data_IF_332894939831
#
_entry.id   IF_332894939831
#
_cell.length_a   1.000
_cell.length_b   1.000
_cell.length_c   1.000
_cell.angle_alpha   90.00
_cell.angle_beta   90.00
_cell.angle_gamma   90.00
#
_symmetry.space_group_name_H-M   'P 1'
#
loop_
_entity.id
_entity.type
_entity.pdbx_description
1 polymer ?
#
# COMPACT_ATOMS: atom_id res chain seq x y z
N UNK A 1 5.19 -7.37 8.30
CA UNK A 1 5.82 -6.05 8.51
C UNK A 1 6.95 -6.06 9.30
N UNK A 2 7.45 -7.35 10.40
CA UNK A 2 8.16 -7.79 11.08
C UNK A 2 9.40 -7.47 10.59
N UNK A 3 9.19 -8.20 9.04
CA UNK A 3 10.76 -7.68 8.60
C UNK A 3 11.30 -6.23 8.00
N UNK A 4 10.38 -5.81 7.59
CA UNK A 4 10.49 -4.23 7.11
C UNK A 4 10.77 -3.22 8.47
N UNK A 5 10.47 -3.66 9.61
CA UNK A 5 10.53 -3.14 10.85
C UNK A 5 12.04 -3.78 11.54
N UNK A 6 12.64 -5.23 11.72
CA UNK A 6 13.70 -5.02 11.77
C UNK A 6 14.92 -4.74 10.83
N UNK A 7 14.54 -4.23 9.39
CA UNK A 7 15.35 -3.58 8.38
C UNK A 7 15.53 -2.21 9.19
N UNK A 8 15.11 -0.94 10.06
CA UNK A 8 14.92 -0.25 10.21
C UNK A 8 13.88 0.61 9.39
N UNK A 9 12.91 0.42 9.06
CA UNK A 9 11.95 1.13 8.15
C UNK A 9 10.94 1.45 9.52
N UNK A 10 9.97 2.25 9.09
CA UNK A 10 9.07 2.91 9.95
C UNK A 10 7.97 2.40 8.58
N UNK A 11 6.70 1.85 8.96
CA UNK A 11 6.04 1.25 8.15
C UNK A 11 4.76 1.57 8.59
N UNK A 12 4.06 2.21 7.29
CA UNK A 12 2.61 2.72 7.53
C UNK A 12 1.49 2.13 6.61
N UNK A 13 0.08 1.79 7.13
CA UNK A 13 -0.51 0.76 6.19
C UNK A 13 -1.94 2.06 6.15
N UNK A 14 -2.46 1.78 5.29
CA UNK A 14 -3.43 2.30 5.02
C UNK A 14 -4.78 1.04 4.67
N UNK A 15 -5.44 1.51 5.69
CA UNK A 15 -6.55 0.03 5.46
C UNK A 15 -8.60 0.85 6.27
N UNK A 16 -9.21 0.24 5.32
CA UNK A 16 -10.63 0.94 5.61
C UNK A 16 -11.78 -0.16 6.30
N UNK A 17 -11.01 -1.70 6.42
CA UNK A 17 -11.63 -2.92 6.85
C UNK A 17 -11.84 -2.87 8.37
N UNK A 18 -12.90 -2.33 9.39
CA UNK A 18 -12.67 -2.39 10.80
C UNK A 18 -12.72 -4.03 11.45
N UNK A 19 -12.59 -4.54 10.68
CA UNK A 19 -12.45 -5.98 11.15
C UNK A 19 -11.00 -6.34 11.14
N UNK A 20 -10.04 -5.87 10.75
CA UNK A 20 -9.13 -6.24 10.78
C UNK A 20 -7.74 -5.11 11.17
N UNK A 21 -8.39 -3.98 12.35
CA UNK A 21 -7.97 -2.90 12.57
C UNK A 21 -7.34 -3.57 13.72
N UNK A 22 -7.54 -4.08 14.34
CA UNK A 22 -6.56 -4.83 15.69
C UNK A 22 -4.73 -5.11 14.99
N UNK A 23 -5.32 -5.99 14.23
CA UNK A 23 -3.81 -6.71 13.98
C UNK A 23 -3.27 -5.86 12.87
N UNK A 24 -3.92 -4.57 11.88
CA UNK A 24 -2.79 -3.68 11.79
C UNK A 24 -2.39 -2.84 12.28
N UNK A 25 -2.75 -2.67 13.82
CA UNK A 25 -1.85 -1.96 14.69
C UNK A 25 -0.58 -2.49 15.21
N UNK A 26 -0.89 -3.51 15.34
CA UNK A 26 -0.06 -4.28 16.30
C UNK A 26 1.24 -4.75 14.54
N UNK A 27 1.20 -4.49 13.52
CA UNK A 27 2.33 -5.11 12.61
C UNK A 27 1.95 -3.32 11.69
N UNK A 28 1.77 -2.79 12.68
CA UNK A 28 2.10 -0.91 11.53
C UNK A 28 2.98 -0.03 13.01
N UNK A 29 3.38 0.84 12.78
CA UNK A 29 3.96 2.14 13.17
C UNK A 29 2.73 2.64 13.23
N UNK A 30 2.11 2.99 12.00
CA UNK A 30 1.29 4.06 11.71
C UNK A 30 0.18 3.60 11.06
N UNK A 31 -1.29 3.55 11.15
CA UNK A 31 -2.59 3.06 10.79
C UNK A 31 -3.24 4.36 10.00
N UNK A 32 -3.33 4.79 8.98
CA UNK A 32 -4.41 5.52 8.32
C UNK A 32 -5.68 4.48 8.28
N UNK A 33 -6.67 4.59 8.72
CA UNK A 33 -8.06 4.10 8.54
C UNK A 33 -8.89 4.87 7.74
N UNK A 34 -8.54 4.96 6.26
CA UNK A 34 -8.66 5.87 5.32
C UNK A 34 -9.62 4.87 4.03
N UNK A 35 -9.96 5.09 3.39
CA UNK A 35 -11.14 4.62 2.32
C UNK A 35 -9.62 4.30 1.28
N UNK A 36 -9.41 2.79 0.45
CA UNK A 36 -8.25 2.71 -0.11
C UNK A 36 -8.47 3.23 -1.69
N UNK A 37 -8.67 4.32 -1.76
CA UNK A 37 -8.57 5.21 -3.26
C UNK A 37 -7.49 5.71 -3.56
N UNK A 38 -7.50 6.19 -4.72
CA UNK A 38 -6.43 7.07 -5.60
C UNK A 38 -5.97 8.74 -4.91
N UNK A 39 -7.38 9.41 -4.15
CA UNK A 39 -6.79 10.21 -3.99
C UNK A 39 -6.10 10.36 -2.40
N UNK A 40 -7.39 9.37 -1.69
CA UNK A 40 -6.80 9.36 -0.30
C UNK A 40 -5.27 9.01 -0.23
N UNK A 41 -4.71 7.86 -1.03
CA UNK A 41 -3.53 7.10 -1.08
C UNK A 41 -2.67 8.10 -1.38
N UNK A 42 -2.74 8.68 -2.07
CA UNK A 42 -1.51 10.10 -3.48
C UNK A 42 -1.62 11.38 -1.65
N UNK A 43 -2.59 11.31 -1.16
CA UNK A 43 -2.74 12.67 0.09
C UNK A 43 -1.72 12.44 1.37
N UNK A 44 -2.01 10.78 1.73
CA UNK A 44 -1.10 10.32 2.72
C UNK A 44 0.56 10.19 2.05
N UNK A 45 0.69 9.83 0.95
CA UNK A 45 2.31 9.75 0.16
C UNK A 45 2.29 11.36 0.14
N UNK A 46 1.81 12.43 0.04
CA UNK A 46 1.93 13.36 -0.47
C UNK A 46 2.57 14.12 1.45
N UNK A 47 1.77 14.02 2.09
CA UNK A 47 2.45 14.11 3.64
C UNK A 47 3.57 12.93 4.15
N UNK A 48 3.41 11.83 4.24
CA UNK A 48 4.40 11.49 4.60
C UNK A 48 5.65 10.78 3.96
N UNK A 49 5.28 11.75 2.39
CA UNK A 49 6.87 10.97 1.53
C UNK A 49 7.61 9.85 1.31
N UNK A 50 6.90 8.62 1.59
CA UNK A 50 7.45 7.31 1.66
C UNK A 50 8.80 7.15 0.78
N UNK A 51 9.88 6.09 1.41
CA UNK A 51 10.59 5.69 0.36
C UNK A 51 10.26 4.60 -0.37
N UNK A 52 8.93 3.93 -0.31
CA UNK A 52 8.48 3.31 -0.98
C UNK A 52 6.76 3.00 -0.84
N UNK A 53 5.77 2.86 -1.51
CA UNK A 53 4.79 1.85 -1.31
C UNK A 53 4.60 0.37 -1.90
N UNK A 54 4.19 -0.58 -1.16
CA UNK A 54 3.49 -2.04 -1.86
C UNK A 54 1.77 -2.35 -1.84
N UNK A 55 1.63 -2.89 -2.34
CA UNK A 55 0.31 -2.71 -3.21
C UNK A 55 -0.24 -4.55 -2.97
N UNK A 56 0.42 -5.20 -2.97
CA UNK A 56 0.54 -6.24 -3.35
C UNK A 56 -0.06 -7.33 -2.25
N UNK A 57 0.00 -6.70 -0.62
CA UNK A 57 -0.39 -7.17 0.32
C UNK A 57 -1.78 -7.13 0.73
N UNK A 58 -2.76 -6.27 0.02
CA UNK A 58 -4.12 -5.62 0.11
C UNK A 58 -5.60 -6.59 -0.87
N UNK A 59 -4.97 -7.47 -1.25
CA UNK A 59 -5.75 -8.03 -2.31
C UNK A 59 -5.69 -6.77 -4.12
N UNK A 60 -7.19 -7.23 -4.64
CA UNK A 60 -7.66 -6.15 -5.67
C UNK A 60 -7.49 -4.82 -5.69
N UNK A 61 -7.99 -4.65 -4.62
CA UNK A 61 -8.46 -2.74 -4.99
C UNK A 61 -6.55 -2.05 -4.78
N UNK A 62 -6.07 -2.34 -4.04
CA UNK A 62 -4.85 -1.77 -3.62
C UNK A 62 -4.05 -1.75 -5.30
N UNK A 63 -4.16 -3.06 -5.77
CA UNK A 63 -3.70 -3.62 -7.15
C UNK A 63 -3.92 -2.59 -8.58
N UNK A 64 -5.30 -2.65 -8.43
CA UNK A 64 -5.77 -1.83 -9.23
C UNK A 64 -5.33 -0.11 -9.36
N UNK A 65 -5.27 0.16 -7.99
CA UNK A 65 -4.68 1.49 -8.21
C UNK A 65 -3.04 1.85 -7.96
N UNK A 66 -2.30 0.28 -8.55
CA UNK A 66 -0.78 0.26 -8.66
C UNK A 66 -0.45 1.39 -10.02
N UNK A 67 -1.21 1.56 -11.18
CA UNK A 67 -0.44 1.98 -12.49
C UNK A 67 -0.97 3.64 -12.36
N UNK A 68 -2.26 3.84 -11.16
CA UNK A 68 -2.62 5.20 -11.47
C UNK A 68 -1.71 6.02 -10.39
N UNK A 69 -0.71 5.06 -9.65
CA UNK A 69 -0.02 5.19 -8.35
C UNK A 69 1.19 5.55 -9.18
N UNK A 70 2.29 4.37 -10.25
CA UNK A 70 2.86 5.15 -10.53
C UNK A 70 2.92 5.73 -11.42
N UNK A 71 1.84 6.10 -12.12
CA UNK A 71 1.44 7.32 -13.26
C UNK A 71 1.52 8.68 -12.47
N UNK A 72 1.31 8.89 -11.14
CA UNK A 72 1.77 9.85 -10.23
C UNK A 72 3.40 9.95 -9.69
N UNK A 73 3.76 9.40 -9.74
CA UNK A 73 5.01 9.16 -9.53
C UNK A 73 5.10 8.57 -8.23
N UNK A 74 4.37 8.25 -7.57
CA UNK A 74 4.58 6.87 -6.04
C UNK A 74 5.74 6.20 -6.71
N UNK A 75 6.39 6.17 -5.83
CA UNK A 75 7.65 5.19 -5.55
C UNK A 75 7.38 3.16 -4.88
N UNK A 76 5.93 3.08 -5.97
CA UNK A 76 5.85 1.54 -6.03
C UNK A 76 6.51 0.18 -5.51
N UNK A 77 6.93 -0.41 -4.58
CA UNK A 77 8.00 -1.24 -4.86
C UNK A 77 7.02 -2.50 -4.92
N UNK A 78 8.06 -3.71 -5.74
CA UNK A 78 7.60 -4.99 -5.80
C UNK A 78 7.16 -5.25 -7.54
N UNK A 79 6.51 -5.94 -7.67
CA UNK A 79 5.88 -6.32 -9.38
C UNK A 79 5.36 -5.32 -9.74
N UNK A 80 5.83 -5.18 -11.28
CA UNK A 80 4.84 -3.83 -12.00
C UNK A 80 3.54 -4.47 -12.21
N UNK A 81 2.97 -3.33 -12.89
CA UNK A 81 1.68 -3.71 -13.09
C UNK A 81 1.43 -4.59 -13.99
N UNK A 82 2.08 -4.47 -14.97
CA UNK A 82 2.62 -5.51 -16.27
C UNK A 82 2.11 -6.99 -15.55
N UNK A 83 3.22 -7.40 -14.57
CA UNK A 83 3.03 -9.25 -13.87
C UNK A 83 1.47 -9.25 -13.82
N UNK A 84 0.77 -8.52 -13.33
CA UNK A 84 -0.48 -8.40 -12.49
C UNK A 84 -1.54 -8.79 -13.90
N UNK A 85 -1.39 -8.22 -14.99
CA UNK A 85 -2.47 -8.18 -15.77
C UNK A 85 -2.51 -9.53 -16.70
N UNK A 86 -0.72 -10.00 -16.59
CA UNK A 86 -0.76 -11.37 -17.18
C UNK A 86 -1.54 -12.37 -16.39
N UNK A 87 -1.83 -12.11 -15.12
CA UNK A 87 -1.86 -13.16 -14.37
C UNK A 87 -3.56 -13.45 -14.13
N UNK A 88 -4.39 -12.63 -14.39
CA UNK A 88 -5.97 -12.39 -14.69
C UNK A 88 -6.30 -12.63 -15.69
N UNK A 89 -5.71 -13.08 -17.06
CA UNK A 89 -6.30 -13.45 -18.27
C UNK A 89 -6.33 -14.85 -18.31
N UNK A 90 -6.70 -15.38 -17.99
CA UNK A 90 -6.78 -16.78 -17.84
C UNK A 90 -8.30 -17.33 -17.58
#
# INVERSE_FOLDING_TARGET
>A
SLALREDGYETIMVNCNPETVSTDYDTSDRLYFEPVTLEDVLEIVRIEKPKGVIVQYGGQTPLKLARALEAAGVPVIGTSPDAIDRAEDR
#
